data_IF_033878528181
#
_entry.id   IF_033878528181
#
_cell.length_a   1.000
_cell.length_b   1.000
_cell.length_c   1.000
_cell.angle_alpha   90.00
_cell.angle_beta   90.00
_cell.angle_gamma   90.00
#
_symmetry.space_group_name_H-M   'P 1'
#
loop_
_entity.id
_entity.type
_entity.pdbx_description
1 polymer ?
#
# COMPACT_ATOMS: atom_id res chain seq x y z
N UNK A 1 17.59 18.64 23.29
CA UNK A 1 18.74 18.48 22.98
C UNK A 1 19.27 18.51 21.08
N UNK A 2 19.42 20.00 20.61
CA UNK A 2 19.69 20.57 19.43
C UNK A 2 20.46 19.81 18.80
N UNK A 3 20.32 18.81 17.78
CA UNK A 3 20.55 18.07 16.58
C UNK A 3 20.80 19.53 15.73
N UNK A 4 22.44 19.49 15.47
CA UNK A 4 23.36 20.53 14.36
C UNK A 4 22.48 19.63 12.79
N UNK A 5 21.64 20.92 12.01
CA UNK A 5 21.12 19.80 10.85
C UNK A 5 22.69 20.08 10.10
N UNK A 6 22.63 18.97 9.93
CA UNK A 6 24.16 18.72 9.00
C UNK A 6 23.98 18.65 7.69
N UNK A 7 25.18 19.59 6.76
CA UNK A 7 24.85 19.95 5.20
C UNK A 7 24.70 18.72 4.67
N UNK A 8 24.26 18.13 4.16
CA UNK A 8 24.28 16.86 3.05
C UNK A 8 23.31 17.36 1.84
N UNK A 9 24.31 17.65 0.75
CA UNK A 9 23.37 17.51 -0.55
C UNK A 9 22.92 16.15 -1.09
N UNK A 10 21.50 16.48 -1.31
CA UNK A 10 20.74 15.41 -1.94
C UNK A 10 20.22 14.33 -0.87
N UNK A 11 19.83 14.68 -0.29
CA UNK A 11 18.91 13.18 0.28
C UNK A 11 17.69 12.87 -0.60
N UNK A 12 17.33 12.00 -1.49
CA UNK A 12 16.36 11.77 -2.36
C UNK A 12 14.95 10.87 -1.70
N UNK A 13 14.59 11.96 -1.15
CA UNK A 13 13.08 11.24 -0.82
C UNK A 13 11.80 10.76 -1.72
N UNK A 14 11.91 9.77 -1.62
CA UNK A 14 10.69 8.99 -2.30
C UNK A 14 9.26 9.22 -1.77
N UNK A 15 8.43 9.01 -2.14
CA UNK A 15 7.20 9.52 -1.32
C UNK A 15 6.28 7.88 -2.03
N UNK A 16 6.05 7.14 -1.10
CA UNK A 16 5.54 5.54 -1.20
C UNK A 16 4.44 5.42 -0.67
N UNK A 17 3.57 4.61 -1.27
CA UNK A 17 2.69 3.66 -0.89
C UNK A 17 2.59 1.99 -0.86
N UNK A 18 2.73 1.94 0.45
CA UNK A 18 2.36 0.45 0.72
C UNK A 18 0.98 -0.22 1.04
N UNK A 19 0.65 -1.49 0.19
CA UNK A 19 -0.78 -1.91 -0.10
C UNK A 19 0.14 -3.40 0.70
N UNK A 20 -1.30 -3.98 1.44
CA UNK A 20 -0.93 -5.26 2.07
C UNK A 20 -2.64 -5.99 2.27
N UNK A 21 -2.56 -7.18 1.89
CA UNK A 21 -3.71 -7.96 2.33
C UNK A 21 -3.47 -8.97 3.54
N UNK A 22 -4.22 -9.02 4.49
CA UNK A 22 -3.61 -10.33 5.46
C UNK A 22 -4.04 -11.44 5.09
N UNK A 23 -3.85 -12.61 5.20
CA UNK A 23 -4.23 -14.01 5.41
C UNK A 23 -6.02 -14.10 6.00
N UNK A 24 -6.15 -13.27 7.13
CA UNK A 24 -7.54 -12.78 7.65
C UNK A 24 -7.95 -12.61 6.67
N UNK A 25 -8.00 -12.16 4.98
CA UNK A 25 -8.94 -11.79 4.41
C UNK A 25 -9.77 -10.45 4.75
N UNK A 26 -9.49 -9.79 5.69
CA UNK A 26 -10.58 -8.39 5.65
C UNK A 26 -10.51 -7.31 5.05
N UNK A 27 -9.50 -7.16 4.37
CA UNK A 27 -9.48 -5.77 4.22
C UNK A 27 -7.95 -5.79 3.45
N UNK A 28 -7.99 -4.32 2.70
CA UNK A 28 -6.70 -3.84 2.09
C UNK A 28 -6.12 -2.72 3.18
N UNK A 29 -4.73 -2.95 3.65
CA UNK A 29 -3.75 -2.47 4.29
C UNK A 29 -3.53 -0.92 3.81
N UNK A 30 -3.44 0.34 3.86
CA UNK A 30 -2.80 1.59 3.03
C UNK A 30 -1.99 2.00 3.89
N UNK A 31 -0.33 1.90 3.44
CA UNK A 31 0.02 2.93 4.23
C UNK A 31 1.45 3.94 3.62
N UNK A 32 1.64 5.35 3.98
CA UNK A 32 1.62 6.48 2.95
C UNK A 32 2.82 6.51 4.01
N UNK A 33 4.13 6.72 3.20
CA UNK A 33 5.66 6.90 3.66
C UNK A 33 6.49 7.50 2.96
N UNK A 34 7.17 8.76 3.03
CA UNK A 34 8.41 9.11 3.02
C UNK A 34 10.08 8.17 3.51
N UNK A 35 10.19 7.73 1.93
CA UNK A 35 11.39 7.19 2.39
C UNK A 35 12.84 7.82 1.68
N UNK A 36 13.72 8.01 2.90
CA UNK A 36 14.97 9.08 2.43
C UNK A 36 15.79 8.02 2.61
N UNK A 37 16.72 7.70 1.27
CA UNK A 37 18.26 7.19 1.27
C UNK A 37 19.45 8.00 1.96
N UNK A 38 20.03 7.98 2.87
CA UNK A 38 21.82 8.15 3.59
C UNK A 38 22.52 7.46 3.16
N UNK A 39 23.30 7.30 2.20
CA UNK A 39 24.21 6.71 1.97
C UNK A 39 24.17 5.13 2.39
N UNK A 40 24.64 4.57 3.55
CA UNK A 40 24.38 2.73 3.87
C UNK A 40 23.05 3.04 5.19
N UNK A 41 21.92 3.67 4.89
CA UNK A 41 20.91 3.83 5.74
C UNK A 41 19.62 4.24 5.02
N UNK A 42 18.58 3.40 5.40
CA UNK A 42 17.02 4.23 5.16
C UNK A 42 16.56 4.75 6.29
N UNK A 43 15.71 5.79 6.20
CA UNK A 43 15.31 6.55 7.17
C UNK A 43 13.79 6.76 6.35
N UNK A 44 12.70 6.67 7.40
CA UNK A 44 11.86 6.74 6.45
C UNK A 44 10.56 7.73 8.10
N UNK A 45 9.39 8.15 7.29
CA UNK A 45 8.19 8.82 8.14
C UNK A 45 7.08 8.95 7.00
N UNK A 46 6.32 8.05 8.58
CA UNK A 46 4.72 7.19 8.41
C UNK A 46 4.00 8.66 7.82
N UNK A 47 3.48 9.47 6.78
CA UNK A 47 2.02 10.18 6.84
C UNK A 47 0.91 9.86 7.37
N UNK A 48 0.73 8.40 7.01
CA UNK A 48 -0.79 8.28 6.81
C UNK A 48 -0.80 6.62 6.66
N UNK A 49 -1.89 6.21 7.25
CA UNK A 49 -2.21 4.95 7.28
C UNK A 49 -3.83 4.48 7.17
N UNK A 50 -4.08 3.03 6.49
CA UNK A 50 -5.79 3.18 6.71
C UNK A 50 -6.02 1.80 6.52
N UNK A 51 -7.26 0.76 6.73
CA UNK A 51 -7.52 0.19 6.32
C UNK A 51 -8.57 -0.16 5.70
N UNK A 52 -9.37 -0.58 4.97
CA UNK A 52 -10.45 -0.92 4.43
C UNK A 52 -11.05 -2.03 3.92
N UNK A 53 -11.97 -2.08 4.81
CA UNK A 53 -13.09 -3.76 4.82
C UNK A 53 -12.98 -4.37 3.59
N UNK A 54 -13.02 -5.40 2.72
CA UNK A 54 -13.57 -5.83 2.23
C UNK A 54 -14.95 -5.76 2.09
N UNK A 55 -15.55 -5.49 0.80
CA UNK A 55 -17.29 -6.01 0.71
C UNK A 55 -17.43 -7.22 0.90
N UNK A 56 -18.67 -7.89 1.23
CA UNK A 56 -18.43 -8.87 1.78
C UNK A 56 -18.32 -10.30 0.52
N UNK A 57 -19.04 -9.51 -0.60
CA UNK A 57 -19.12 -10.82 -1.54
C UNK A 57 -17.76 -10.63 -2.57
N UNK A 58 -16.62 -10.04 -2.05
CA UNK A 58 -15.28 -10.09 -2.69
C UNK A 58 -14.59 -10.77 -1.71
N UNK A 59 -14.74 -10.89 -0.26
CA UNK A 59 -14.45 -11.48 0.78
C UNK A 59 -14.14 -12.80 0.51
N UNK A 60 -16.22 -13.42 0.28
CA UNK A 60 -16.42 -14.58 -0.40
C UNK A 60 -15.58 -15.16 -1.36
N UNK A 61 -15.38 -14.48 -2.72
CA UNK A 61 -14.70 -14.48 -3.81
C UNK A 61 -13.73 -15.01 -3.40
N UNK A 62 -12.44 -13.99 -2.50
CA UNK A 62 -10.92 -14.73 -2.07
C UNK A 62 -11.25 -15.88 -0.86
N UNK A 63 -12.19 -16.29 -0.69
CA UNK A 63 -11.87 -17.47 0.52
C UNK A 63 -12.38 -18.57 -0.58
N UNK A 64 -13.37 -18.57 -1.63
CA UNK A 64 -13.43 -19.50 -2.47
C UNK A 64 -11.79 -20.04 -3.00
N UNK A 65 -11.35 -18.44 -3.79
CA UNK A 65 -10.26 -19.10 -4.51
C UNK A 65 -9.19 -19.78 -3.62
N UNK A 66 -9.24 -19.54 -2.13
CA UNK A 66 -7.99 -20.07 -1.45
C UNK A 66 -8.41 -21.74 -1.22
N UNK A 67 -9.26 -21.74 -0.98
CA UNK A 67 -10.20 -23.34 -0.90
C UNK A 67 -10.39 -23.87 -1.95
N UNK A 68 -10.88 -23.70 -3.35
CA UNK A 68 -11.18 -24.39 -4.14
C UNK A 68 -9.48 -24.61 -4.98
N UNK A 69 -9.53 -25.35 -5.46
CA UNK A 69 -8.15 -25.74 -6.00
C UNK A 69 -8.61 -26.16 -7.73
N UNK A 70 -10.25 -26.17 -8.08
CA UNK A 70 -10.23 -26.12 -9.34
C UNK A 70 -10.77 -24.71 -10.10
N UNK A 71 -10.87 -23.74 -9.23
CA UNK A 71 -10.75 -22.36 -9.94
C UNK A 71 -10.11 -21.41 -10.69
N UNK A 72 -9.87 -20.80 -12.04
CA UNK A 72 -9.42 -20.29 -12.00
C UNK A 72 -9.02 -18.89 -11.74
N UNK A 73 -8.01 -18.43 -10.88
CA UNK A 73 -8.23 -16.86 -10.18
C UNK A 73 -7.63 -15.81 -11.00
N UNK A 74 -7.46 -16.07 -12.42
CA UNK A 74 -7.21 -15.12 -13.06
C UNK A 74 -7.75 -14.11 -13.24
N UNK A 75 -9.21 -14.30 -13.45
CA UNK A 75 -10.20 -13.08 -13.51
C UNK A 75 -10.34 -12.37 -11.86
N UNK A 76 -9.83 -13.06 -10.32
CA UNK A 76 -10.48 -12.78 -9.64
C UNK A 76 -9.09 -12.16 -8.99
N UNK A 77 -7.76 -12.40 -9.55
CA UNK A 77 -5.99 -11.38 -9.23
C UNK A 77 -6.45 -9.91 -10.13
N UNK A 78 -6.76 -10.46 -11.35
CA UNK A 78 -7.53 -8.52 -12.25
C UNK A 78 -7.56 -8.06 -11.41
N UNK A 79 -9.29 -8.65 -11.42
CA UNK A 79 -10.32 -7.73 -10.45
C UNK A 79 -9.68 -7.27 -8.88
N UNK A 80 -9.39 -7.92 -8.22
CA UNK A 80 -8.36 -7.67 -6.86
C UNK A 80 -8.06 -6.26 -6.96
N UNK A 81 -6.52 -6.53 -7.99
CA UNK A 81 -5.56 -5.21 -8.76
C UNK A 81 -6.48 -4.18 -9.21
N UNK A 82 -7.40 -4.35 -9.55
CA UNK A 82 -8.84 -3.29 -10.29
C UNK A 82 -9.24 -2.44 -8.65
N UNK A 83 -9.57 -3.53 -8.06
CA UNK A 83 -10.13 -2.70 -6.40
C UNK A 83 -9.15 -2.26 -5.97
N UNK A 84 -8.00 -2.61 -5.89
CA UNK A 84 -6.87 -2.33 -4.72
C UNK A 84 -6.41 -0.67 -5.51
N UNK A 85 -6.30 -0.73 -6.90
CA UNK A 85 -6.03 0.92 -7.55
C UNK A 85 -6.90 1.68 -7.31
N UNK A 86 -8.42 0.80 -7.18
CA UNK A 86 -9.58 2.12 -7.18
C UNK A 86 -9.74 2.62 -5.61
N UNK A 87 -9.49 1.88 -4.62
CA UNK A 87 -9.47 1.98 -3.15
C UNK A 87 -8.11 2.92 -2.84
N UNK A 88 -7.12 2.84 -3.18
CA UNK A 88 -6.05 3.76 -3.30
C UNK A 88 -6.22 4.86 -3.88
N UNK A 89 -7.02 5.28 -5.20
CA UNK A 89 -6.85 6.90 -5.45
C UNK A 89 -8.66 7.32 -5.27
N UNK A 90 -9.28 6.23 -4.63
CA UNK A 90 -10.03 7.42 -3.24
C UNK A 90 -9.74 8.05 -2.09
N UNK A 91 -9.10 7.00 -1.53
CA UNK A 91 -8.31 7.52 -0.26
C UNK A 91 -7.21 8.58 -0.44
N UNK A 92 -6.63 8.27 -1.41
CA UNK A 92 -5.13 9.35 -1.35
C UNK A 92 -6.06 11.11 -2.50
N UNK A 93 -7.19 11.22 -3.32
CA UNK A 93 -7.82 11.75 -3.32
C UNK A 93 -8.84 12.64 -1.99
N UNK A 94 -9.17 11.61 -1.08
CA UNK A 94 -10.46 11.74 0.05
C UNK A 94 -8.80 12.42 1.03
N UNK A 95 -7.77 12.25 1.23
CA UNK A 95 -6.57 12.85 2.18
C UNK A 95 -5.95 14.10 1.19
N UNK A 96 -6.66 14.22 0.11
CA UNK A 96 -5.12 15.21 -0.99
C UNK A 96 -3.91 14.52 -0.53
N UNK A 97 -3.39 13.81 -0.81
CA UNK A 97 -2.42 12.97 -0.93
C UNK A 97 -1.77 13.04 -2.54
N UNK A 98 -0.64 13.63 -2.92
CA UNK A 98 -0.46 13.19 -3.84
C UNK A 98 1.36 13.12 -4.33
N UNK A 99 1.82 13.12 -5.63
CA UNK A 99 2.92 12.66 -5.54
C UNK A 99 3.67 11.57 -4.98
N UNK A 100 2.54 10.16 -5.73
CA UNK A 100 3.47 9.00 -5.03
C UNK A 100 4.29 8.74 -6.24
N UNK A 101 5.81 8.19 -5.53
CA UNK A 101 6.84 7.82 -6.97
C UNK A 101 6.45 6.10 -6.88
N UNK A 102 6.04 5.59 -5.39
CA UNK A 102 6.14 4.07 -5.67
C UNK A 102 5.25 3.46 -5.04
N UNK A 103 4.38 2.51 -5.64
CA UNK A 103 3.32 1.71 -4.94
C UNK A 103 4.01 0.18 -5.00
N UNK A 104 4.32 -0.27 -3.59
CA UNK A 104 4.53 -1.97 -3.36
C UNK A 104 3.49 -2.40 -2.86
N UNK A 105 3.00 -3.16 -3.43
CA UNK A 105 2.05 -4.44 -3.56
C UNK A 105 2.41 -5.47 -2.98
N UNK A 106 1.79 -5.97 -1.43
CA UNK A 106 2.49 -7.50 -1.70
C UNK A 106 1.35 -8.61 -2.01
N UNK A 107 -0.13 -8.23 -2.10
CA UNK A 107 -1.17 -9.06 -2.69
C UNK A 107 -2.18 -8.31 -3.66
#
# INVERSE_FOLDING_TARGET
MNYKRSNIENTQVIRTVGLMTGTSMDGLDISIADIGLRKNKADFNVIRTTSIPYPNDLQFQIRQSVYDTGKDTNALDRDLGIWYADKLFEYLRSESIDNIELIGSHG
#
